data_IF_833609408652
#
_entry.id   IF_833609408652
#
_cell.length_a   1.000
_cell.length_b   1.000
_cell.length_c   1.000
_cell.angle_alpha   90.00
_cell.angle_beta   90.00
_cell.angle_gamma   90.00
#
_symmetry.space_group_name_H-M   'P 1'
#
loop_
_entity.id
_entity.type
_entity.pdbx_description
1 polymer ?
#
# COMPACT_ATOMS: atom_id res chain seq x y z
N UNK A 1 -7.73 -0.34 -10.27
CA UNK A 1 -7.40 -1.22 -10.99
C UNK A 1 -6.11 -1.70 -10.70
N UNK A 2 -5.38 -1.30 -9.73
CA UNK A 2 -4.00 -1.64 -9.03
C UNK A 2 -4.64 -2.57 -8.02
N UNK A 3 -5.45 -2.58 -7.55
CA UNK A 3 -5.93 -3.24 -6.24
C UNK A 3 -5.52 -5.06 -6.22
N UNK A 4 -6.26 -5.52 -7.33
CA UNK A 4 -6.50 -7.01 -7.09
C UNK A 4 -5.45 -7.98 -7.37
N UNK A 5 -4.38 -7.66 -7.55
CA UNK A 5 -3.46 -8.86 -8.20
C UNK A 5 -2.33 -9.13 -7.27
N UNK A 6 -2.19 -8.84 -6.22
CA UNK A 6 -0.78 -8.68 -5.28
C UNK A 6 -1.06 -9.37 -3.97
N UNK A 7 -2.40 -10.47 -3.94
CA UNK A 7 -2.53 -11.12 -2.72
C UNK A 7 -1.49 -12.07 -2.97
N UNK A 8 -1.16 -12.40 -3.26
CA UNK A 8 -0.54 -14.16 -3.56
C UNK A 8 1.13 -14.15 -3.43
N UNK A 9 1.82 -12.77 -3.42
CA UNK A 9 3.51 -12.51 -3.43
C UNK A 9 3.79 -12.77 -2.00
N UNK A 10 4.51 -13.98 -1.86
CA UNK A 10 4.72 -14.35 -0.33
C UNK A 10 6.31 -14.89 -0.38
N UNK A 11 6.91 -14.54 0.60
CA UNK A 11 8.21 -15.08 0.83
C UNK A 11 9.26 -15.05 -0.17
N UNK A 12 10.28 -14.04 -0.14
CA UNK A 12 12.03 -13.89 -0.24
C UNK A 12 12.50 -12.88 0.57
N UNK A 13 13.68 -13.00 0.74
CA UNK A 13 14.24 -11.74 1.65
C UNK A 13 15.08 -10.98 0.36
N UNK A 14 14.51 -10.16 0.07
CA UNK A 14 15.06 -8.64 -0.54
C UNK A 14 15.03 -7.87 0.23
N UNK A 15 16.17 -7.29 0.56
CA UNK A 15 16.35 -6.18 1.26
C UNK A 15 15.53 -4.67 0.46
N UNK A 16 15.31 -3.54 1.51
CA UNK A 16 15.17 -2.52 0.99
C UNK A 16 16.42 -2.04 -0.05
N UNK A 17 17.60 -2.72 -0.17
CA UNK A 17 19.13 -2.33 -0.30
C UNK A 17 18.59 -2.35 -1.76
N UNK A 18 17.90 -3.81 -2.07
CA UNK A 18 17.82 -4.10 -3.16
C UNK A 18 16.44 -3.41 -4.46
N UNK A 19 16.31 -2.74 -3.43
CA UNK A 19 15.19 -1.64 -3.85
C UNK A 19 15.78 -0.51 -4.46
N UNK A 20 16.63 -0.01 -3.77
CA UNK A 20 17.53 1.23 -3.67
C UNK A 20 18.65 1.07 -4.94
N UNK A 21 19.05 -0.25 -5.13
CA UNK A 21 20.14 0.15 -6.09
C UNK A 21 19.39 -0.26 -7.60
N UNK A 22 18.31 -0.76 -7.43
CA UNK A 22 17.03 -0.66 -8.87
C UNK A 22 16.58 0.89 -8.63
N UNK A 23 16.27 1.34 -8.33
CA UNK A 23 15.68 2.78 -8.49
C UNK A 23 16.74 3.74 -8.81
N UNK A 24 17.57 3.73 -8.40
CA UNK A 24 19.01 4.47 -8.36
C UNK A 24 19.30 3.84 -10.07
N UNK A 25 19.54 2.80 -10.28
CA UNK A 25 20.06 2.17 -12.24
C UNK A 25 18.59 2.90 -12.65
N UNK A 26 17.29 3.08 -12.66
CA UNK A 26 16.60 3.72 -13.27
C UNK A 26 16.74 4.91 -13.72
N UNK A 27 16.85 6.11 -12.53
CA UNK A 27 17.16 7.25 -12.26
C UNK A 27 18.53 7.84 -13.52
N UNK A 28 19.32 6.69 -14.18
CA UNK A 28 20.46 7.22 -14.54
C UNK A 28 20.16 6.49 -16.26
N UNK A 29 18.61 5.81 -16.34
CA UNK A 29 18.12 5.74 -18.03
C UNK A 29 18.68 4.21 -18.17
N UNK A 30 19.65 3.30 -17.28
CA UNK A 30 20.60 2.44 -17.83
C UNK A 30 19.32 0.85 -17.39
N UNK A 31 19.86 0.39 -18.20
CA UNK A 31 18.71 -0.92 -17.93
C UNK A 31 19.25 -1.91 -17.24
N UNK A 32 18.72 -1.98 -15.97
CA UNK A 32 18.96 -3.03 -15.05
C UNK A 32 19.62 -4.07 -15.37
N UNK A 33 21.29 -4.81 -15.09
CA UNK A 33 21.50 -5.60 -15.63
C UNK A 33 20.97 -6.85 -14.36
N UNK A 34 20.13 -8.14 -14.88
CA UNK A 34 19.93 -9.01 -13.88
C UNK A 34 18.52 -9.28 -14.10
N UNK A 35 17.84 -8.34 -14.23
CA UNK A 35 16.25 -7.93 -14.07
C UNK A 35 15.23 -9.00 -14.28
N UNK A 36 15.90 -10.34 -15.29
CA UNK A 36 15.33 -11.07 -15.94
C UNK A 36 15.32 -12.19 -14.80
N UNK A 37 17.19 -12.37 -14.78
CA UNK A 37 17.26 -13.47 -13.25
C UNK A 37 16.04 -13.44 -11.95
N UNK A 38 15.54 -12.18 -11.91
CA UNK A 38 15.12 -12.00 -10.19
C UNK A 38 13.73 -12.41 -10.60
N UNK A 39 13.09 -12.72 -9.15
CA UNK A 39 12.19 -13.29 -9.05
C UNK A 39 10.98 -12.21 -9.63
N UNK A 40 9.63 -13.26 -10.08
CA UNK A 40 8.49 -12.55 -10.63
C UNK A 40 7.75 -11.50 -9.77
N UNK A 41 7.97 -11.80 -8.40
CA UNK A 41 7.42 -10.55 -7.24
C UNK A 41 7.82 -9.54 -7.54
N UNK A 42 9.82 -9.41 -7.04
CA UNK A 42 10.44 -8.72 -7.27
C UNK A 42 10.53 -7.80 -8.53
N UNK A 43 10.22 -8.12 -9.25
CA UNK A 43 10.14 -7.55 -10.69
C UNK A 43 8.51 -6.75 -10.89
N UNK A 44 7.75 -7.50 -9.85
CA UNK A 44 6.20 -6.76 -10.34
C UNK A 44 6.10 -5.65 -9.21
N UNK A 45 7.28 -5.80 -8.05
CA UNK A 45 7.08 -4.40 -6.92
C UNK A 45 7.74 -3.11 -8.28
N UNK A 46 8.74 -3.76 -8.78
CA UNK A 46 9.51 -2.79 -9.83
C UNK A 46 8.34 -1.94 -10.64
N UNK A 47 8.05 -2.50 -11.21
CA UNK A 47 7.07 -2.50 -11.97
C UNK A 47 5.94 -1.40 -11.41
N UNK A 48 5.60 -1.87 -10.70
CA UNK A 48 4.64 -1.32 -10.03
C UNK A 48 4.99 -0.12 -9.79
N UNK A 49 5.98 0.08 -8.61
CA UNK A 49 6.81 1.11 -8.39
C UNK A 49 7.35 2.35 -9.10
N UNK A 50 7.38 2.26 -10.44
CA UNK A 50 7.52 3.13 -12.04
C UNK A 50 6.18 3.16 -12.34
N UNK A 51 5.02 2.69 -12.03
CA UNK A 51 3.60 3.51 -12.66
C UNK A 51 3.45 4.16 -11.42
N UNK A 52 3.23 4.08 -9.91
CA UNK A 52 3.30 4.72 -9.48
C UNK A 52 3.92 5.93 -9.15
N UNK A 53 4.81 6.00 -9.78
CA UNK A 53 6.08 7.33 -9.51
C UNK A 53 5.51 8.08 -10.64
N UNK A 54 5.20 7.33 -11.89
CA UNK A 54 4.57 8.26 -13.16
C UNK A 54 3.52 8.95 -12.84
N UNK A 55 2.28 8.22 -12.26
CA UNK A 55 1.53 8.60 -12.01
C UNK A 55 1.39 9.83 -10.75
N UNK A 56 2.11 9.60 -10.10
CA UNK A 56 2.01 10.84 -9.44
C UNK A 56 2.60 12.49 -9.93
N UNK A 57 3.57 11.72 -10.65
CA UNK A 57 4.01 12.53 -11.67
C UNK A 57 3.20 13.97 -12.43
N UNK A 58 2.13 12.69 -13.27
CA UNK A 58 1.58 13.41 -13.98
C UNK A 58 0.11 14.32 -13.40
N UNK A 59 0.07 14.06 -12.24
CA UNK A 59 -0.91 14.38 -11.50
C UNK A 59 -1.89 13.96 -10.31
N UNK A 60 -2.48 15.17 -9.30
CA UNK A 60 -2.98 14.27 -8.56
C UNK A 60 -4.10 13.15 -8.75
N UNK A 61 -3.59 11.81 -7.78
CA UNK A 61 -4.43 11.12 -8.03
C UNK A 61 -4.05 10.04 -6.28
N UNK A 62 -4.91 9.36 -6.44
CA UNK A 62 -4.87 7.88 -5.30
C UNK A 62 -4.97 6.83 -5.10
N UNK A 63 -3.82 6.36 -4.73
CA UNK A 63 -3.01 5.28 -4.56
C UNK A 63 -3.90 4.48 -3.78
N UNK A 64 -3.60 3.11 -3.60
CA UNK A 64 -4.12 2.26 -2.68
C UNK A 64 -3.46 0.97 -2.29
N UNK A 65 -2.30 1.12 -1.35
CA UNK A 65 -1.59 0.50 -1.49
C UNK A 65 -0.34 -0.05 -1.45
N UNK A 66 -0.05 -0.95 -2.30
CA UNK A 66 1.40 -1.65 -2.61
C UNK A 66 2.67 -0.34 -2.18
N UNK A 67 2.26 -0.28 -0.84
CA UNK A 67 3.79 0.75 -0.64
C UNK A 67 3.81 1.99 -0.98
N UNK A 68 2.99 2.49 -1.52
CA UNK A 68 2.74 3.80 -2.35
C UNK A 68 3.67 4.83 -1.69
N UNK A 69 3.03 4.99 0.05
CA UNK A 69 3.76 5.80 0.89
C UNK A 69 5.14 5.70 1.00
N UNK A 70 5.91 4.63 1.02
CA UNK A 70 7.57 4.59 0.96
C UNK A 70 7.79 4.87 -0.38
N UNK A 71 7.15 4.06 -1.77
CA UNK A 71 7.49 4.48 -2.97
C UNK A 71 7.49 5.74 -2.92
N UNK A 72 6.24 6.94 -2.44
CA UNK A 72 6.72 8.42 -3.15
C UNK A 72 6.97 9.02 -1.99
N UNK A 73 7.79 8.40 -0.79
CA UNK A 73 8.45 8.82 0.35
C UNK A 73 9.39 10.25 -0.02
N UNK A 74 10.00 10.93 -0.93
CA UNK A 74 10.65 11.77 -1.71
C UNK A 74 9.48 12.55 -2.45
N UNK A 75 8.14 12.53 -2.02
CA UNK A 75 7.24 13.64 -3.18
C UNK A 75 6.61 14.49 -1.45
N UNK A 76 6.67 16.00 -2.36
CA UNK A 76 6.61 16.97 -0.84
C UNK A 76 4.74 16.85 -0.39
N UNK A 77 4.29 16.61 -1.69
CA UNK A 77 2.73 16.61 -1.93
C UNK A 77 1.73 15.44 -1.94
N UNK A 78 2.31 14.21 -0.82
CA UNK A 78 1.65 13.15 -0.57
C UNK A 78 1.05 13.50 0.67
N UNK A 79 0.08 12.86 0.88
CA UNK A 79 -1.16 12.45 2.21
C UNK A 79 -1.18 10.68 2.66
N UNK A 80 -0.34 10.64 3.25
CA UNK A 80 -0.39 8.82 3.42
C UNK A 80 -1.86 9.12 4.74
N UNK A 81 -2.17 8.17 4.14
CA UNK A 81 -3.48 7.61 5.44
C UNK A 81 -3.92 6.31 5.68
N UNK A 82 -3.73 6.21 6.69
CA UNK A 82 -4.21 4.51 7.15
C UNK A 82 -5.58 4.63 7.53
N UNK A 83 -6.38 4.34 6.77
CA UNK A 83 -7.73 3.67 7.10
C UNK A 83 -7.71 2.06 8.05
N UNK A 84 -8.25 1.98 9.14
CA UNK A 84 -8.29 1.04 9.77
C UNK A 84 -9.62 0.70 10.23
N UNK A 85 -10.29 -0.18 10.66
CA UNK A 85 -11.37 -1.16 11.60
C UNK A 85 -11.61 -1.54 12.58
N UNK A 86 -12.15 -1.92 13.63
CA UNK A 86 -12.29 -2.93 14.72
C UNK A 86 -12.71 -4.45 13.69
N UNK A 87 -12.02 -5.52 14.24
CA UNK A 87 -12.20 -6.49 13.71
C UNK A 87 -13.66 -7.01 13.63
N UNK A 88 -14.60 -7.08 14.54
CA UNK A 88 -16.04 -6.98 14.19
C UNK A 88 -16.67 -6.47 13.16
N UNK A 89 -16.37 -4.76 13.32
CA UNK A 89 -16.94 -4.23 11.68
C UNK A 89 -16.59 -4.46 10.40
N UNK A 90 -15.34 -4.96 10.66
CA UNK A 90 -14.83 -5.82 9.26
C UNK A 90 -15.12 -7.20 9.02
N UNK A 91 -15.33 -8.08 9.90
CA UNK A 91 -16.15 -9.34 9.53
C UNK A 91 -17.07 -9.36 9.50
N UNK A 92 -17.80 -8.24 9.91
CA UNK A 92 -19.48 -7.65 9.14
C UNK A 92 -19.60 -7.10 7.94
N UNK A 93 -18.79 -5.98 7.71
CA UNK A 93 -18.55 -5.47 6.22
C UNK A 93 -18.38 -6.88 5.11
N UNK A 94 -17.64 -7.90 5.41
CA UNK A 94 -16.75 -8.64 4.46
C UNK A 94 -18.04 -9.89 4.22
N UNK A 95 -18.77 -10.19 5.45
CA UNK A 95 -19.99 -11.32 5.53
C UNK A 95 -21.54 -10.14 4.50
N UNK A 96 -21.59 -9.29 4.78
CA UNK A 96 -22.53 -8.27 4.21
C UNK A 96 -22.33 -8.13 2.63
N UNK A 97 -20.89 -8.15 2.34
CA UNK A 97 -20.82 -8.29 0.87
C UNK A 97 -20.77 -9.61 0.15
N UNK A 98 -20.92 -10.52 0.75
CA UNK A 98 -20.58 -11.63 0.26
C UNK A 98 -19.45 -12.22 -0.30
N UNK A 99 -17.98 -11.76 0.50
CA UNK A 99 -17.29 -12.20 0.06
C UNK A 99 -15.95 -13.25 0.95
N UNK A 100 -16.98 -13.78 1.89
CA UNK A 100 -16.41 -14.57 2.95
C UNK A 100 -17.66 -15.35 3.69
N UNK A 101 -17.85 -16.58 3.71
CA UNK A 101 -18.69 -17.09 4.47
C UNK A 101 -18.52 -16.58 6.52
N UNK A 102 -19.64 -16.29 6.83
CA UNK A 102 -19.89 -15.85 8.05
C UNK A 102 -18.65 -16.31 9.07
N UNK A 103 -18.95 -17.86 8.94
CA UNK A 103 -17.37 -18.76 10.43
C UNK A 103 -16.61 -18.90 9.47
N UNK A 104 -15.81 -17.84 8.46
CA UNK A 104 -14.65 -18.17 7.69
C UNK A 104 -14.20 -16.68 7.87
N UNK A 105 -15.07 -15.60 8.07
CA UNK A 105 -14.57 -14.23 8.22
C UNK A 105 -13.69 -13.67 9.17
N UNK A 106 -13.69 -13.96 10.03
CA UNK A 106 -12.67 -13.53 11.24
C UNK A 106 -11.44 -14.20 10.90
N UNK A 107 -11.38 -15.12 10.47
CA UNK A 107 -9.86 -15.80 9.86
C UNK A 107 -9.41 -14.97 8.26
N UNK A 108 -10.43 -15.15 7.72
CA UNK A 108 -10.04 -14.64 6.14
C UNK A 108 -9.67 -13.09 6.54
N UNK A 109 -10.14 -12.00 7.60
CA UNK A 109 -9.65 -10.92 8.09
C UNK A 109 -7.92 -11.27 8.75
N UNK A 110 -8.12 -11.61 9.82
CA UNK A 110 -6.51 -11.65 10.07
C UNK A 110 -5.23 -11.99 9.10
N UNK A 111 -5.90 -13.16 8.28
CA UNK A 111 -5.20 -13.22 7.01
C UNK A 111 -4.56 -12.75 6.40
N UNK A 112 -5.73 -11.61 5.76
CA UNK A 112 -5.34 -10.66 4.78
C UNK A 112 -4.75 -9.43 5.37
N UNK A 113 -4.86 -9.05 6.58
CA UNK A 113 -3.60 -8.43 7.35
C UNK A 113 -2.18 -8.64 7.34
N UNK A 114 -2.44 -10.31 7.62
CA UNK A 114 -0.99 -10.75 8.03
C UNK A 114 -0.28 -10.85 6.27
N UNK A 115 -1.01 -10.65 5.40
CA UNK A 115 -0.16 -10.62 3.99
C UNK A 115 -0.07 -9.00 3.45
N UNK A 116 -0.93 -8.18 4.01
CA UNK A 116 -0.74 -6.45 3.78
C UNK A 116 0.68 -6.43 4.65
N UNK A 117 0.60 -6.67 5.81
CA UNK A 117 1.92 -6.60 6.99
C UNK A 117 2.98 -7.18 6.35
N UNK A 118 3.02 -8.59 5.90
CA UNK A 118 4.37 -8.98 5.19
C UNK A 118 4.61 -8.12 4.04
N UNK A 119 3.84 -7.67 3.27
CA UNK A 119 4.22 -7.47 1.72
C UNK A 119 4.95 -5.79 2.11
N UNK A 120 4.20 -4.96 3.11
CA UNK A 120 4.87 -4.09 3.21
C UNK A 120 5.89 -3.40 4.05
N UNK A 121 5.84 -4.74 5.37
CA UNK A 121 7.40 -5.01 6.05
C UNK A 121 8.48 -5.43 5.18
N UNK A 122 8.28 -6.29 4.21
CA UNK A 122 9.44 -6.77 3.21
C UNK A 122 9.86 -5.38 2.01
N UNK A 123 8.99 -4.93 1.56
CA UNK A 123 9.51 -3.96 0.83
C UNK A 123 10.05 -2.32 0.82
N UNK A 124 9.49 -2.09 2.43
CA UNK A 124 9.24 -0.65 2.87
C UNK A 124 11.00 -1.19 3.93
N UNK A 125 10.85 -2.24 4.58
CA UNK A 125 11.73 -2.42 5.97
C UNK A 125 10.92 -1.95 7.40
N UNK A 126 9.79 -1.13 6.95
CA UNK A 126 9.15 -0.97 7.70
C UNK A 126 8.11 -1.57 8.79
N UNK A 127 7.39 -1.15 9.61
CA UNK A 127 6.15 -1.81 10.09
C UNK A 127 5.01 -1.23 9.46
N UNK A 128 4.00 -2.28 8.83
CA UNK A 128 3.06 -1.65 8.42
C UNK A 128 1.88 -0.95 9.36
N UNK A 129 1.74 -1.37 10.57
CA UNK A 129 1.08 -0.59 11.64
C UNK A 129 1.35 -0.08 12.23
N UNK A 130 2.94 0.28 12.13
CA UNK A 130 3.27 2.21 12.70
C UNK A 130 2.61 3.17 12.21
N UNK A 131 2.14 3.54 13.16
CA UNK A 131 1.62 4.99 12.71
C UNK A 131 2.08 6.21 12.42
N UNK A 132 3.85 6.02 12.37
CA UNK A 132 4.32 6.78 12.22
C UNK A 132 5.07 7.18 10.88
N UNK A 133 4.74 5.95 10.06
CA UNK A 133 4.54 6.16 8.68
C UNK A 133 3.34 6.62 8.28
N UNK A 134 2.36 7.32 9.11
CA UNK A 134 1.43 7.88 8.15
C UNK A 134 0.99 9.28 8.75
N UNK A 135 0.18 10.16 7.74
CA UNK A 135 -0.09 11.62 8.33
C UNK A 135 -1.47 11.71 9.09
N UNK A 136 -2.39 10.82 8.61
CA UNK A 136 -3.42 10.57 8.98
C UNK A 136 -4.15 8.89 9.23
N UNK A 137 -4.74 9.00 10.60
CA UNK A 137 -5.08 7.27 10.85
C UNK A 137 -7.04 7.43 10.75
N UNK A 138 -7.70 6.67 10.52
CA UNK A 138 -9.51 7.15 10.33
C UNK A 138 -9.71 5.45 10.77
N UNK A 139 -10.76 5.48 12.03
CA UNK A 139 -10.75 4.66 12.19
C UNK A 139 -12.67 4.28 11.54
N UNK A 140 -12.40 3.56 10.54
CA UNK A 140 -14.02 3.90 10.03
C UNK A 140 -14.92 2.96 10.62
N UNK A 141 -15.02 2.16 11.26
CA UNK A 141 -15.75 1.79 13.04
C UNK A 141 -16.48 2.66 13.42
N UNK A 142 -16.04 3.99 13.41
CA UNK A 142 -16.71 5.06 14.16
C UNK A 142 -17.24 6.08 13.20
N UNK A 143 -16.42 5.96 11.58
CA UNK A 143 -17.12 7.43 10.77
C UNK A 143 -17.53 6.40 9.74
N UNK A 144 -18.49 7.17 9.16
CA UNK A 144 -19.13 6.49 7.76
C UNK A 144 -18.08 6.96 6.37
N UNK A 145 -18.12 6.10 5.54
CA UNK A 145 -17.25 6.08 4.25
C UNK A 145 -17.54 7.49 3.99
N UNK A 146 -18.22 8.09 3.99
CA UNK A 146 -18.47 9.74 3.36
C UNK A 146 -17.62 10.66 4.51
N UNK A 147 -18.16 10.31 5.45
CA UNK A 147 -16.73 10.87 6.69
C UNK A 147 -15.90 11.18 6.32
N UNK A 148 -15.03 9.62 6.24
CA UNK A 148 -13.91 9.47 6.13
C UNK A 148 -13.64 10.20 4.80
N UNK A 149 -14.30 10.35 3.84
CA UNK A 149 -13.77 10.97 2.75
C UNK A 149 -13.48 12.40 2.98
N UNK A 150 -14.50 13.20 3.45
CA UNK A 150 -14.54 14.44 3.58
C UNK A 150 -13.31 14.99 4.56
N UNK A 151 -12.99 13.87 5.81
CA UNK A 151 -11.60 14.33 6.30
C UNK A 151 -10.89 13.83 5.51
N UNK A 152 -10.45 13.14 4.68
CA UNK A 152 -9.12 13.07 3.95
C UNK A 152 -9.43 14.02 3.00
N UNK A 153 -10.35 14.57 2.33
CA UNK A 153 -10.14 15.85 1.39
C UNK A 153 -9.81 16.70 2.12
N UNK A 154 -10.20 17.13 3.20
CA UNK A 154 -9.92 18.63 4.06
C UNK A 154 -8.53 18.36 4.35
N UNK A 155 -8.02 17.50 4.85
CA UNK A 155 -6.94 17.09 5.52
C UNK A 155 -5.59 17.12 4.23
N UNK A 156 -6.05 16.91 3.22
CA UNK A 156 -5.27 16.99 1.24
C UNK A 156 -5.13 18.37 1.14
N UNK A 157 -6.45 19.07 1.32
CA UNK A 157 -6.42 20.74 1.09
C UNK A 157 -5.78 21.26 1.81
N UNK A 158 -5.35 21.11 3.30
CA UNK A 158 -4.18 21.76 4.00
C UNK A 158 -2.67 21.22 3.59
N UNK A 159 -2.47 20.38 3.11
CA UNK A 159 -1.01 20.15 2.49
C UNK A 159 -0.39 21.08 1.17
N UNK A 160 -1.57 21.19 0.89
CA UNK A 160 -1.37 22.21 -0.37
C UNK A 160 -1.06 23.81 -0.13
N UNK A 161 -0.67 23.90 1.15
CA UNK A 161 0.29 25.29 1.30
C UNK A 161 1.38 25.29 1.23
#
# INVERSE_FOLDING_TARGET
ALSSAASDVYKRQTSSLLYSMVMGSYAFGSRIPGINEMPINDKLFIIQSDIIKKAAAEGPCVIIGRCADYILRDFENCLNVFVHADKAARVKRIVGKNLCEAKKAPDFVTKKDKQRANYYNFYSNNRWDDLMNYDLTLDTSKFSVEQAVDLILDAAKKLDR
#
